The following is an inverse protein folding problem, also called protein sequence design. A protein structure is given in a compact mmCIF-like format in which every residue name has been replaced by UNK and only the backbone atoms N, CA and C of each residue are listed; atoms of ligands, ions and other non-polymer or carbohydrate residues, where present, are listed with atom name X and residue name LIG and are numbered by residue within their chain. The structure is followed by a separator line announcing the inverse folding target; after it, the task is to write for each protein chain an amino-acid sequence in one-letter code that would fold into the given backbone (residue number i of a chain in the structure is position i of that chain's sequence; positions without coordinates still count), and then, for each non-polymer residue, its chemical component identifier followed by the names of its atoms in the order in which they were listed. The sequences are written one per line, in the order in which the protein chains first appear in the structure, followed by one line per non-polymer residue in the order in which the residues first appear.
data_IF_824218881235
#
_entry.id   IF_824218881235
#
_cell.length_a   1.000
_cell.length_b   1.000
_cell.length_c   1.000
_cell.angle_alpha   90.00
_cell.angle_beta   90.00
_cell.angle_gamma   90.00
#
_symmetry.space_group_name_H-M   'P 1'
#
loop_
_entity.id
_entity.type
_entity.pdbx_description
1 polymer ?
#
# COMPACT_ATOMS: atom_id res chain seq x y z
N UNK A 1 -2.77 -4.04 17.48
CA UNK A 1 -2.26 -2.84 16.83
C UNK A 1 -3.03 -3.34 15.03
N UNK A 2 -3.58 -2.78 14.25
CA UNK A 2 -4.79 -3.02 13.40
C UNK A 2 -4.00 -4.15 12.47
N UNK A 3 -2.46 -3.72 12.13
CA UNK A 3 -2.49 -5.32 10.75
C UNK A 3 -2.18 -6.76 11.73
N UNK A 4 -1.70 -6.69 13.04
CA UNK A 4 -1.79 -7.84 14.02
C UNK A 4 -3.20 -8.10 14.05
N UNK A 5 -4.03 -7.55 14.29
CA UNK A 5 -5.69 -7.71 14.22
C UNK A 5 -6.37 -8.44 13.47
N UNK A 6 -6.10 -7.73 11.84
CA UNK A 6 -6.12 -8.83 10.82
C UNK A 6 -5.91 -10.06 10.94
N UNK A 7 -4.47 -9.81 11.27
CA UNK A 7 -3.55 -11.23 11.06
C UNK A 7 -3.99 -12.05 11.42
N UNK A 8 -4.46 -11.81 12.57
CA UNK A 8 -4.84 -12.71 13.67
C UNK A 8 -6.37 -13.21 13.70
N UNK A 9 -6.95 -12.53 12.91
CA UNK A 9 -8.70 -12.87 12.40
C UNK A 9 -8.37 -13.52 11.01
N UNK A 10 -7.10 -14.09 10.37
CA UNK A 10 -7.23 -14.73 9.08
C UNK A 10 -6.32 -14.43 7.78
N UNK A 11 -6.48 -13.07 8.23
CA UNK A 11 -5.37 -12.31 6.54
C UNK A 11 -4.38 -12.84 6.39
N UNK A 12 -4.24 -13.56 5.10
CA UNK A 12 -3.03 -13.40 4.67
C UNK A 12 -2.46 -12.65 3.93
N UNK A 13 -2.84 -11.34 3.48
CA UNK A 13 -2.31 -10.38 2.71
C UNK A 13 -3.12 -8.82 3.52
N UNK A 14 -1.90 -7.75 4.39
CA UNK A 14 -2.17 -6.91 4.69
C UNK A 14 -1.77 -5.53 4.08
N UNK A 15 -2.63 -4.42 3.98
CA UNK A 15 -2.25 -3.56 2.75
C UNK A 15 -1.62 -2.24 3.88
N UNK A 16 -0.94 -1.42 3.54
CA UNK A 16 0.22 -0.37 3.95
C UNK A 16 -0.65 0.69 4.19
N UNK A 17 -0.57 1.32 5.45
CA UNK A 17 -1.60 2.67 5.54
C UNK A 17 -0.98 3.80 4.65
N UNK A 18 -0.63 3.21 3.37
CA UNK A 18 -0.20 4.50 2.14
C UNK A 18 -1.19 4.96 1.26
N UNK A 19 -2.31 4.33 1.32
CA UNK A 19 -3.08 4.86 0.36
C UNK A 19 -3.73 6.32 -0.25
N UNK A 20 -3.73 7.09 0.89
CA UNK A 20 -3.57 8.75 0.46
C UNK A 20 -2.12 9.47 0.99
N UNK A 21 -1.05 8.55 1.10
CA UNK A 21 0.32 9.13 1.75
C UNK A 21 0.65 9.56 0.14
N UNK A 22 0.95 10.33 -0.25
CA UNK A 22 1.62 11.35 -1.07
C UNK A 22 2.62 11.92 -1.18
N UNK A 23 3.89 12.38 -1.66
CA UNK A 23 4.39 13.61 -1.36
C UNK A 23 4.05 14.69 -1.25
N UNK A 24 3.05 14.96 -2.66
CA UNK A 24 2.77 16.47 -2.75
C UNK A 24 2.03 16.59 -1.58
N UNK A 25 0.93 15.86 -1.29
CA UNK A 25 -0.19 15.72 -0.02
C UNK A 25 0.72 16.50 1.32
N UNK A 26 1.89 15.67 1.83
CA UNK A 26 2.39 15.77 2.46
C UNK A 26 3.25 17.27 2.86
N UNK A 27 3.96 17.79 1.65
CA UNK A 27 4.93 18.73 1.49
C UNK A 27 3.54 19.98 1.35
N UNK A 28 1.98 19.85 0.74
CA UNK A 28 1.21 20.83 1.41
C UNK A 28 0.42 20.77 2.60
N UNK A 29 1.20 19.61 3.43
CA UNK A 29 1.22 19.57 4.76
C UNK A 29 1.95 20.43 6.12
N UNK A 30 3.14 20.96 5.01
CA UNK A 30 4.36 21.68 5.55
C UNK A 30 5.26 20.63 5.98
N UNK A 31 5.28 19.43 5.50
CA UNK A 31 6.73 18.62 5.62
C UNK A 31 7.82 18.41 4.83
N UNK A 32 8.87 18.47 4.89
CA UNK A 32 9.53 18.35 3.82
C UNK A 32 9.85 16.71 2.87
N UNK A 33 10.02 16.60 1.81
CA UNK A 33 10.34 15.78 0.69
C UNK A 33 10.84 14.46 1.22
N UNK A 34 11.89 14.61 2.27
CA UNK A 34 12.66 13.86 3.15
C UNK A 34 11.96 13.01 3.78
N UNK A 35 10.87 13.73 4.80
CA UNK A 35 10.04 13.30 5.47
C UNK A 35 8.63 12.91 5.27
N UNK A 36 7.99 13.30 3.82
CA UNK A 36 7.40 12.66 3.13
C UNK A 36 8.01 11.12 2.74
N UNK A 37 9.05 11.14 2.01
CA UNK A 37 9.40 9.60 1.91
C UNK A 37 9.62 8.86 2.94
N UNK A 38 10.49 9.61 4.38
CA UNK A 38 10.01 8.53 5.55
C UNK A 38 9.13 8.01 5.98
N UNK A 39 7.89 8.85 6.00
CA UNK A 39 6.51 8.54 5.91
C UNK A 39 6.10 7.05 5.12
N UNK A 40 6.26 7.44 3.83
CA UNK A 40 6.03 6.20 3.31
C UNK A 40 6.90 4.99 3.10
N UNK A 41 7.71 5.27 4.17
CA UNK A 41 8.88 3.70 3.94
C UNK A 41 8.46 3.31 5.25
N UNK A 42 8.11 4.22 6.12
CA UNK A 42 7.70 3.67 7.68
C UNK A 42 6.07 2.91 7.98
N UNK A 43 5.27 3.48 6.96
CA UNK A 43 3.78 2.90 6.64
C UNK A 43 4.16 1.34 5.90
N UNK A 44 5.21 0.71 5.38
CA UNK A 44 5.24 -0.65 5.09
C UNK A 44 6.34 -1.19 6.36
N UNK A 45 6.94 -0.71 6.98
CA UNK A 45 8.00 -1.26 7.83
C UNK A 45 7.04 -1.47 9.32
N UNK A 46 6.03 -0.78 9.53
CA UNK A 46 4.83 -1.29 10.76
C UNK A 46 4.31 -2.21 10.24
N UNK A 47 3.97 -2.21 8.80
CA UNK A 47 3.42 -3.67 8.41
C UNK A 47 4.14 -5.14 8.44
N UNK A 48 5.36 -4.77 8.13
CA UNK A 48 6.38 -5.93 7.97
C UNK A 48 6.70 -6.33 9.81
N UNK A 49 7.08 -5.25 10.61
CA UNK A 49 6.67 -5.34 12.12
C UNK A 49 5.52 -6.18 12.50
N UNK A 50 4.61 -6.33 11.93
CA UNK A 50 3.57 -6.83 12.39
C UNK A 50 3.54 -8.17 12.11
N UNK A 51 3.69 -8.69 10.97
CA UNK A 51 4.18 -9.91 10.42
C UNK A 51 4.82 -10.47 10.79
N UNK A 52 6.05 -9.81 11.52
CA UNK A 52 7.01 -10.23 12.28
C UNK A 52 7.32 -10.92 13.63
N UNK A 53 6.19 -9.62 14.50
CA UNK A 53 5.30 -10.34 15.60
C UNK A 53 4.34 -11.68 15.42
N UNK A 54 3.79 -11.72 14.28
CA UNK A 54 2.63 -12.88 13.97
C UNK A 54 3.28 -14.07 14.22
N UNK A 55 4.62 -13.98 13.13
CA UNK A 55 5.45 -14.83 12.82
C UNK A 55 5.80 -16.04 14.45
N UNK A 56 6.42 -14.39 15.44
CA UNK A 56 7.08 -14.87 16.61
C UNK A 56 5.94 -15.77 17.53
N UNK A 57 4.63 -15.21 17.42
CA UNK A 57 3.38 -15.53 18.00
C UNK A 57 3.26 -16.80 18.09
N UNK A 58 3.09 -16.98 16.44
CA UNK A 58 2.70 -18.20 16.05
C UNK A 58 3.98 -19.30 15.90
N UNK A 59 4.70 -19.34 15.92
CA UNK A 59 5.52 -20.52 16.41
C UNK A 59 5.53 -20.80 17.65
N UNK A 60 4.94 -19.98 18.95
CA UNK A 60 4.57 -20.80 19.96
C UNK A 60 3.24 -21.17 20.49
N UNK A 61 2.39 -20.57 19.57
CA UNK A 61 0.71 -21.43 19.17
C UNK A 61 0.93 -22.07 17.63
N UNK A 62 0.24 -23.50 17.63
CA UNK A 62 -0.02 -24.03 17.40
C UNK A 62 -1.08 -23.66 16.75
N UNK A 63 -1.23 -23.19 15.70
CA UNK A 63 -2.36 -22.83 14.43
C UNK A 63 -1.67 -23.56 13.07
N UNK A 64 -1.47 -24.70 12.91
CA UNK A 64 -1.39 -25.43 12.12
C UNK A 64 -2.54 -26.05 11.35
N UNK A 65 -2.38 -25.23 9.78
CA UNK A 65 -3.54 -25.92 9.12
C UNK A 65 -3.14 -27.30 8.64
N UNK A 66 -3.93 -28.37 9.01
CA UNK A 66 -3.13 -29.66 8.51
C UNK A 66 -4.07 -29.84 7.24
N UNK A 67 -3.00 -29.77 6.00
CA UNK A 67 -3.33 -30.30 5.04
C UNK A 67 -2.47 -31.39 4.31
N UNK A 68 -2.82 -32.30 4.44
CA UNK A 68 -2.09 -33.85 4.02
C UNK A 68 -0.85 -33.78 4.81
N UNK A 69 -0.99 -34.06 5.97
CA UNK A 69 0.62 -34.15 6.63
C UNK A 69 2.14 -33.29 6.39
N UNK A 70 1.46 -32.31 5.51
CA UNK A 70 2.78 -31.12 5.80
C UNK A 70 2.45 -30.03 6.42
N UNK A 71 2.76 -29.66 7.33
CA UNK A 71 2.47 -28.46 7.77
C UNK A 71 2.72 -27.24 6.99
N UNK A 72 2.15 -26.53 6.31
CA UNK A 72 1.96 -25.63 5.16
C UNK A 72 1.33 -24.31 6.08
N UNK A 73 2.39 -23.43 6.40
CA UNK A 73 1.65 -21.86 6.41
C UNK A 73 1.72 -21.30 5.53
N UNK A 74 0.41 -20.67 5.05
CA UNK A 74 0.07 -19.86 4.30
C UNK A 74 0.93 -18.68 4.57
N UNK A 75 1.93 -18.23 3.45
CA UNK A 75 2.71 -16.89 3.99
C UNK A 75 2.16 -15.39 4.12
N UNK A 76 2.07 -14.92 4.91
CA UNK A 76 1.58 -13.65 5.21
C UNK A 76 2.69 -12.67 4.17
N UNK A 77 1.72 -11.84 3.13
CA UNK A 77 2.38 -10.80 2.46
C UNK A 77 2.20 -9.52 2.61
N UNK A 78 2.89 -8.80 2.97
CA UNK A 78 2.56 -7.21 2.78
C UNK A 78 2.60 -6.66 1.60
N UNK A 79 1.60 -5.80 0.87
CA UNK A 79 0.85 -4.93 0.06
C UNK A 79 1.21 -3.86 0.11
N UNK A 80 1.91 -2.89 -0.46
CA UNK A 80 2.18 -1.62 -0.19
C UNK A 80 1.38 -0.58 -0.74
N UNK A 81 -0.13 -0.03 -0.12
CA UNK A 81 -1.32 0.71 -0.84
C UNK A 81 -0.33 1.64 -1.40
N UNK A 82 -1.62 2.01 -3.18
CA UNK A 82 -1.39 3.03 -3.94
C UNK A 82 -2.62 3.43 -4.26
N UNK A 83 -3.49 4.68 -3.58
CA UNK A 83 -4.51 5.04 -4.43
C UNK A 83 -4.65 5.92 -5.04
N UNK A 84 -5.56 5.92 -5.86
CA UNK A 84 -5.61 7.03 -7.00
C UNK A 84 -5.67 8.56 -7.15
N UNK A 85 -5.28 9.04 -8.24
CA UNK A 85 -5.21 10.40 -7.79
C UNK A 85 -5.95 11.11 -7.50
N UNK A 86 -7.39 11.08 -7.73
CA UNK A 86 -8.45 11.68 -7.28
C UNK A 86 -8.54 10.87 -5.96
N UNK A 87 -7.80 10.04 -5.12
CA UNK A 87 -7.55 10.32 -3.87
C UNK A 87 -7.13 11.60 -3.12
N UNK A 88 -6.20 11.76 -3.78
CA UNK A 88 -5.26 12.94 -3.25
C UNK A 88 -5.72 14.12 -3.60
N UNK A 89 -6.81 14.39 -4.59
CA UNK A 89 -7.28 15.60 -5.07
C UNK A 89 -8.35 16.04 -3.89
N UNK A 90 -9.12 14.92 -3.17
CA UNK A 90 -9.83 14.81 -1.60
C UNK A 90 -10.76 15.45 -2.00
N UNK A 91 -11.69 15.50 -3.21
CA UNK A 91 -12.88 16.05 -3.53
C UNK A 91 -13.97 14.62 -4.11
N UNK A 92 -14.04 13.94 -4.02
CA UNK A 92 -14.46 12.42 -4.23
C UNK A 92 -14.67 12.28 -5.80
N UNK A 93 -13.88 12.42 -6.34
CA UNK A 93 -13.06 11.91 -7.66
C UNK A 93 -12.78 10.37 -7.67
N UNK A 94 -12.01 10.21 -6.53
CA UNK A 94 -11.58 8.45 -6.62
C UNK A 94 -12.87 7.37 -6.98
N UNK A 95 -14.14 8.24 -6.59
CA UNK A 95 -15.42 7.24 -7.59
C UNK A 95 -15.60 8.23 -8.99
N UNK A 96 -15.86 8.99 -9.21
CA UNK A 96 -15.98 9.51 -10.37
C UNK A 96 -15.22 9.53 -11.62
N UNK A 97 -14.03 9.17 -11.22
CA UNK A 97 -12.48 9.02 -12.11
C UNK A 97 -12.81 10.28 -12.83
N UNK A 98 -13.19 11.63 -12.68
CA UNK A 98 -12.89 13.04 -13.63
C UNK A 98 -12.46 14.17 -12.69
N UNK A 99 -10.65 13.79 -13.32
CA UNK A 99 -10.08 14.62 -12.43
C UNK A 99 -9.69 16.04 -13.55
N UNK A 100 -10.34 16.58 -14.12
CA UNK A 100 -10.21 17.27 -14.95
C UNK A 100 -9.30 17.42 -16.08
N UNK A 101 -9.84 18.00 -17.55
CA UNK A 101 -9.60 17.99 -18.43
C UNK A 101 -8.09 18.39 -18.75
N UNK A 102 -7.39 18.84 -18.19
CA UNK A 102 -6.06 19.02 -18.11
C UNK A 102 -4.89 18.24 -17.16
N UNK A 103 -5.46 17.00 -16.61
CA UNK A 103 -4.71 15.74 -16.44
C UNK A 103 -4.44 14.99 -17.43
N UNK A 104 -3.25 14.83 -17.98
CA UNK A 104 -2.35 13.93 -18.63
C UNK A 104 -1.77 13.04 -18.29
N UNK A 105 -1.97 11.55 -19.41
CA UNK A 105 -1.16 10.53 -19.06
C UNK A 105 0.21 10.83 -17.92
N UNK A 106 0.88 11.44 -18.77
CA UNK A 106 2.06 11.80 -18.17
C UNK A 106 2.29 12.30 -16.60
N UNK A 107 1.58 13.41 -16.76
CA UNK A 107 0.61 13.95 -15.30
C UNK A 107 0.85 13.09 -14.44
N UNK A 108 0.05 12.02 -14.58
CA UNK A 108 -0.45 10.89 -13.90
C UNK A 108 0.87 9.66 -13.82
N UNK A 109 1.74 9.66 -14.81
CA UNK A 109 3.05 9.07 -14.45
C UNK A 109 3.51 9.93 -13.45
N UNK A 110 4.27 11.04 -13.79
CA UNK A 110 4.96 11.93 -12.90
C UNK A 110 4.55 11.83 -11.00
N UNK A 111 3.19 11.72 -10.82
CA UNK A 111 2.11 11.93 -9.83
C UNK A 111 2.83 10.97 -8.97
N UNK A 112 2.69 9.42 -9.79
CA UNK A 112 3.38 8.31 -8.98
C UNK A 112 4.36 7.54 -9.08
N UNK A 113 4.97 7.87 -10.06
CA UNK A 113 6.50 7.68 -10.07
C UNK A 113 7.48 7.75 -8.91
N UNK A 114 7.74 8.76 -8.53
CA UNK A 114 8.11 9.05 -7.01
C UNK A 114 8.09 7.84 -6.00
N UNK A 115 6.65 7.91 -5.75
CA UNK A 115 5.90 6.96 -4.94
C UNK A 115 5.81 5.66 -4.92
N UNK A 116 6.50 5.14 -5.98
CA UNK A 116 6.55 3.84 -6.35
C UNK A 116 7.85 3.62 -5.80
N UNK A 117 8.57 4.34 -6.66
CA UNK A 117 10.36 3.65 -6.47
C UNK A 117 10.80 3.77 -5.05
N UNK A 118 9.98 4.32 -4.32
CA UNK A 118 10.55 4.68 -2.81
C UNK A 118 9.70 3.13 -2.16
N UNK A 119 8.24 3.00 -2.68
CA UNK A 119 7.51 2.01 -2.47
C UNK A 119 8.09 0.60 -2.79
N UNK A 120 8.50 0.39 -3.95
CA UNK A 120 9.37 -1.01 -4.34
C UNK A 120 10.64 -0.80 -3.33
N UNK A 121 11.16 0.11 -2.40
CA UNK A 121 12.22 -0.29 -1.79
C UNK A 121 12.49 -0.34 -0.56
N UNK A 122 10.96 -0.83 -0.20
CA UNK A 122 10.45 -0.55 1.09
C UNK A 122 10.23 -1.45 2.41
N UNK A 123 10.14 -2.96 1.45
CA UNK A 123 10.58 -4.41 1.86
C UNK A 123 8.97 -4.57 1.78
N UNK A 124 8.03 -4.00 0.87
CA UNK A 124 6.66 -4.80 0.65
C UNK A 124 7.00 -5.70 -0.53
N UNK A 125 6.00 -6.60 -0.46
CA UNK A 125 6.18 -8.32 -1.24
C UNK A 125 5.23 -7.24 -2.69
N UNK A 126 4.56 -6.77 -2.57
CA UNK A 126 3.57 -6.36 -3.68
C UNK A 126 3.70 -5.32 -3.60
N UNK A 127 2.89 -4.45 -4.30
CA UNK A 127 2.03 -3.05 -5.21
C UNK A 127 0.66 -3.47 -5.14
N UNK A 128 -0.19 -2.98 -4.84
CA UNK A 128 -1.75 -2.58 -4.20
C UNK A 128 -2.03 -1.70 -5.41
N UNK A 129 -2.36 -1.25 -6.48
CA UNK A 129 -3.28 -0.44 -7.02
C UNK A 129 -4.63 -0.22 -6.57
N UNK A 130 -5.53 0.58 -5.86
CA UNK A 130 -6.26 0.30 -5.67
C UNK A 130 -7.29 1.47 -5.50
N UNK A 131 -8.87 1.63 -5.53
CA UNK A 131 -9.48 2.51 -6.08
C UNK A 131 -9.25 3.50 -7.44
N UNK A 132 -8.62 2.75 -8.86
CA UNK A 132 -8.80 3.26 -9.62
C UNK A 132 -9.52 3.46 -10.13
N UNK A 133 -10.14 4.64 -10.35
CA UNK A 133 -12.16 4.87 -11.24
C UNK A 133 -11.51 5.25 -12.59
N UNK A 134 -10.21 5.97 -13.04
CA UNK A 134 -9.70 6.53 -14.46
C UNK A 134 -9.23 5.75 -15.12
N UNK A 135 -9.51 5.24 -16.34
CA UNK A 135 -9.04 4.84 -17.18
C UNK A 135 -8.07 4.81 -17.80
N UNK A 136 -7.55 6.20 -17.87
CA UNK A 136 -6.33 6.50 -18.06
C UNK A 136 -5.55 6.94 -16.95
N UNK A 137 -5.33 6.86 -15.88
CA UNK A 137 -4.69 6.21 -14.94
C UNK A 137 -4.21 4.79 -14.81
N UNK A 138 -5.39 3.76 -15.06
CA UNK A 138 -5.45 2.41 -14.91
C UNK A 138 -4.42 2.08 -16.75
N UNK A 139 -4.27 2.90 -17.63
CA UNK A 139 -3.48 2.52 -18.46
C UNK A 139 -2.13 2.58 -18.47
N UNK A 140 -2.01 4.11 -17.24
CA UNK A 140 -0.45 4.39 -16.91
C UNK A 140 -0.07 3.09 -16.10
N UNK A 141 -0.58 2.19 -15.34
CA UNK A 141 -0.10 1.42 -14.54
C UNK A 141 -0.10 0.19 -16.02
N UNK A 142 -0.74 -0.19 -16.37
CA UNK A 142 -0.20 -1.09 -17.65
C UNK A 142 1.02 -0.75 -18.42
N UNK A 143 1.82 -1.50 -18.04
CA UNK A 143 3.16 -1.22 -18.44
C UNK A 143 3.03 -2.40 -19.65
#
# INVERSE_FOLDING_TARGET
MVHLDYLDAGANIILTASYQATIQGFVAKGLSEEEAESLLRRSVEIACEAREIYYDKSTTGSWDYIECGNISRRPVLVAASIGSYGAYLADGSEYSGKYGDSVSLETLKDFHRRRLQILLKSGADLIAFETIPNKLEAKMLSF
#
